data_IF_759435584765
#
_entry.id   IF_759435584765
#
_cell.length_a   1.000
_cell.length_b   1.000
_cell.length_c   1.000
_cell.angle_alpha   90.00
_cell.angle_beta   90.00
_cell.angle_gamma   90.00
#
_symmetry.space_group_name_H-M   'P 1'
#
loop_
_entity.id
_entity.type
_entity.pdbx_description
1 polymer ?
#
# COMPACT_ATOMS: atom_id res chain seq x y z
N UNK A 1 5.61 -1.49 3.97
CA UNK A 1 6.72 -0.69 3.00
C UNK A 1 5.98 0.73 2.93
N UNK A 2 6.96 1.99 3.67
CA UNK A 2 6.81 2.65 2.91
C UNK A 2 7.62 3.49 1.89
N UNK A 3 7.54 4.40 1.38
CA UNK A 3 8.08 5.06 -0.35
C UNK A 3 7.70 6.22 0.00
N UNK A 4 8.88 7.28 -0.07
CA UNK A 4 9.17 8.82 -0.22
C UNK A 4 9.59 9.01 -2.07
N UNK A 5 8.57 9.58 -3.00
CA UNK A 5 8.68 9.36 -4.19
C UNK A 5 9.65 10.79 -4.65
N UNK A 6 11.01 10.10 -4.83
CA UNK A 6 11.34 11.06 -6.59
C UNK A 6 10.45 11.58 -7.58
N UNK A 7 10.85 12.86 -7.31
CA UNK A 7 9.99 12.91 -8.57
C UNK A 7 10.59 13.89 -9.53
N UNK A 8 11.88 14.04 -9.67
CA UNK A 8 12.67 14.20 -10.45
C UNK A 8 12.79 13.43 -12.17
N UNK A 9 12.05 12.29 -11.72
CA UNK A 9 12.07 11.67 -13.00
C UNK A 9 13.12 10.08 -12.95
N UNK A 10 14.28 10.27 -12.08
CA UNK A 10 15.33 9.50 -12.12
C UNK A 10 15.19 7.93 -11.25
N UNK A 11 14.14 7.97 -10.85
CA UNK A 11 13.31 6.71 -10.36
C UNK A 11 14.01 6.36 -8.67
N UNK A 12 14.43 7.43 -8.08
CA UNK A 12 15.58 7.02 -6.98
C UNK A 12 14.71 7.17 -5.89
N UNK A 13 13.72 6.50 -5.67
CA UNK A 13 12.67 6.49 -4.46
C UNK A 13 13.36 6.17 -3.30
N UNK A 14 13.04 6.31 -2.35
CA UNK A 14 13.58 6.20 -0.67
C UNK A 14 12.52 4.64 -0.40
N UNK A 15 12.22 3.89 -0.29
CA UNK A 15 11.67 3.04 -0.08
C UNK A 15 12.39 1.90 1.41
N UNK A 16 11.81 1.96 2.52
CA UNK A 16 11.65 1.30 3.49
C UNK A 16 10.85 0.97 4.23
N UNK A 17 11.16 -0.32 4.81
CA UNK A 17 9.68 -1.52 5.80
C UNK A 17 10.28 -2.02 6.51
N UNK A 18 9.20 -2.42 7.86
CA UNK A 18 9.58 -3.30 8.86
C UNK A 18 8.63 -4.03 8.80
N UNK A 19 8.75 -5.24 9.60
CA UNK A 19 7.60 -6.18 9.95
C UNK A 19 7.04 -5.76 11.51
N UNK A 20 5.53 -5.76 11.65
CA UNK A 20 4.76 -5.39 11.95
C UNK A 20 5.39 -6.27 14.02
N UNK A 21 5.79 -5.84 14.94
CA UNK A 21 5.95 -6.10 16.49
C UNK A 21 4.40 -6.80 16.67
N UNK A 22 4.19 -7.55 16.54
CA UNK A 22 2.61 -8.15 17.57
C UNK A 22 2.40 -7.65 18.97
N UNK A 23 3.32 -7.64 19.72
CA UNK A 23 3.49 -7.38 21.04
C UNK A 23 3.58 -5.60 21.50
N UNK A 24 3.69 -5.13 20.27
CA UNK A 24 3.31 -3.73 20.48
C UNK A 24 1.67 -3.02 20.42
N UNK A 25 1.35 -2.08 21.47
CA UNK A 25 0.01 -1.49 21.28
C UNK A 25 -0.17 -1.07 20.23
N UNK A 26 0.72 -0.75 18.73
CA UNK A 26 0.22 -0.24 17.91
C UNK A 26 -0.34 -1.56 16.93
N UNK A 27 -0.05 -2.50 17.25
CA UNK A 27 -0.58 -3.59 16.13
C UNK A 27 -1.66 -4.77 16.79
N UNK A 28 -2.44 -4.31 18.23
CA UNK A 28 -3.38 -5.39 18.51
C UNK A 28 -4.62 -4.08 17.59
N UNK A 29 -5.97 -5.15 18.50
CA UNK A 29 -7.06 -4.49 18.38
C UNK A 29 -7.33 -2.94 18.80
N UNK A 30 -7.58 -2.05 17.92
CA UNK A 30 -8.26 -0.81 18.33
C UNK A 30 -9.60 -0.95 19.50
N UNK A 31 -9.03 -0.10 20.62
CA UNK A 31 -9.91 0.71 21.56
C UNK A 31 -10.57 1.85 21.46
N UNK A 32 -9.75 2.72 20.82
CA UNK A 32 -10.51 3.62 20.48
C UNK A 32 -10.34 3.74 18.64
N UNK A 33 -10.53 5.34 18.13
CA UNK A 33 -10.54 5.65 16.56
C UNK A 33 -9.41 5.10 15.75
N UNK A 34 -8.13 4.85 17.05
CA UNK A 34 -6.60 4.68 16.09
C UNK A 34 -5.56 4.38 16.92
N UNK A 35 -4.66 3.24 16.68
CA UNK A 35 -3.82 2.97 17.49
C UNK A 35 -2.35 3.86 17.49
N UNK A 36 -1.53 3.44 18.53
CA UNK A 36 -0.44 4.59 18.37
C UNK A 36 0.25 3.97 17.11
N UNK A 37 0.67 5.55 16.39
CA UNK A 37 1.32 5.37 15.08
C UNK A 37 2.76 4.29 15.61
N UNK A 38 3.39 3.34 14.12
CA UNK A 38 4.32 2.81 13.83
C UNK A 38 4.85 2.87 12.59
N UNK A 39 6.32 3.21 13.23
CA UNK A 39 7.13 3.94 11.58
C UNK A 39 8.51 3.93 11.44
N UNK A 40 9.22 4.20 10.61
CA UNK A 40 10.49 4.33 10.53
C UNK A 40 11.40 6.24 11.14
N UNK A 41 11.66 5.77 11.87
CA UNK A 41 11.99 7.16 12.80
C UNK A 41 13.09 7.81 12.15
N UNK A 42 13.97 7.28 11.03
CA UNK A 42 14.81 7.73 10.37
C UNK A 42 14.73 7.31 8.85
N UNK A 43 13.53 7.94 8.64
CA UNK A 43 12.74 7.50 6.82
C UNK A 43 13.71 8.05 6.05
N UNK A 44 14.35 9.03 5.94
CA UNK A 44 15.35 9.91 5.38
C UNK A 44 15.61 11.08 6.15
N UNK A 45 17.39 11.21 5.83
CA UNK A 45 17.60 12.30 6.68
C UNK A 45 17.15 13.96 5.70
N UNK A 46 17.26 14.58 7.21
CA UNK A 46 16.36 16.34 6.48
C UNK A 46 17.25 16.83 5.98
N UNK A 47 18.64 16.66 6.02
CA UNK A 47 19.51 17.68 4.60
C UNK A 47 19.20 17.06 3.69
N UNK A 48 19.01 15.72 3.54
CA UNK A 48 18.63 15.56 1.94
C UNK A 48 17.43 16.21 1.29
N UNK A 49 16.11 16.69 2.32
CA UNK A 49 15.03 16.82 1.86
C UNK A 49 15.68 18.24 1.44
N UNK A 50 16.10 18.75 2.57
CA UNK A 50 16.82 20.55 2.47
C UNK A 50 17.37 21.09 1.42
N UNK A 51 18.49 19.95 0.59
CA UNK A 51 19.15 20.35 -0.42
C UNK A 51 18.32 21.31 -1.66
N UNK A 52 19.12 21.91 -1.97
CA UNK A 52 18.76 22.54 -3.15
C UNK A 52 18.34 21.45 -4.15
N UNK A 53 17.66 21.55 -5.23
CA UNK A 53 17.34 20.75 -6.26
C UNK A 53 17.47 19.18 -5.82
N UNK A 54 16.93 18.82 -4.76
CA UNK A 54 16.51 17.44 -4.60
C UNK A 54 15.64 17.27 -5.28
N UNK A 55 15.25 15.86 -5.59
CA UNK A 55 14.23 15.03 -6.20
C UNK A 55 12.81 14.93 -5.27
N UNK A 56 13.00 15.41 -4.08
CA UNK A 56 11.59 14.47 -2.97
C UNK A 56 11.05 16.39 -2.92
N UNK A 57 10.90 16.89 -3.09
CA UNK A 57 10.22 18.44 -2.99
C UNK A 57 10.20 18.94 -4.05
N UNK A 58 8.78 19.27 -4.57
CA UNK A 58 8.38 20.03 -5.73
C UNK A 58 7.12 20.87 -5.33
N UNK A 59 7.09 22.23 -5.81
CA UNK A 59 6.19 22.87 -5.35
C UNK A 59 5.80 23.15 -4.28
N UNK A 60 6.35 22.86 -3.06
CA UNK A 60 6.31 22.86 -1.37
C UNK A 60 5.59 21.19 -1.53
N UNK A 61 5.64 20.76 -2.28
CA UNK A 61 4.97 19.03 -1.50
C UNK A 61 5.79 17.68 -1.89
N UNK A 62 5.69 17.16 -0.69
CA UNK A 62 5.64 15.51 -0.96
C UNK A 62 4.92 14.60 -1.49
N UNK A 63 5.50 13.24 -1.90
CA UNK A 63 4.44 12.22 -2.10
C UNK A 63 4.96 11.03 -1.36
N UNK A 64 4.18 10.80 -0.39
CA UNK A 64 4.31 9.38 -0.08
C UNK A 64 3.78 8.85 0.05
N UNK A 65 3.75 7.11 -0.05
CA UNK A 65 2.68 5.85 -0.40
C UNK A 65 3.38 4.97 0.75
N UNK A 66 2.38 4.25 1.20
CA UNK A 66 2.48 2.98 2.45
C UNK A 66 1.51 1.99 1.18
N UNK A 67 2.29 0.96 1.70
CA UNK A 67 2.05 -0.49 0.80
C UNK A 67 2.26 -2.14 2.17
N UNK A 68 0.70 -2.24 1.91
CA UNK A 68 0.47 -3.02 2.78
C UNK A 68 0.68 -4.66 2.51
N UNK A 69 1.41 -5.56 3.15
CA UNK A 69 1.51 -6.72 2.33
C UNK A 69 0.48 -7.42 3.32
N UNK A 70 -0.44 -7.87 1.82
CA UNK A 70 -1.82 -8.84 2.23
C UNK A 70 -1.80 -10.56 1.74
N UNK A 71 -0.32 -10.82 1.59
CA UNK A 71 -0.17 -12.13 0.85
C UNK A 71 -0.88 -13.58 1.98
N UNK A 72 -0.66 -12.66 3.23
CA UNK A 72 -0.93 -14.16 4.34
C UNK A 72 -2.45 -13.96 4.98
N UNK A 73 -3.12 -12.75 4.30
CA UNK A 73 -4.33 -12.06 4.72
C UNK A 73 -5.44 -13.29 4.73
N UNK A 74 -6.16 -14.12 5.41
CA UNK A 74 -7.37 -14.70 5.48
C UNK A 74 -8.06 -14.51 3.70
N UNK A 75 -8.54 -15.03 2.69
CA UNK A 75 -9.46 -14.23 1.49
C UNK A 75 -10.55 -14.36 1.99
N UNK A 76 -10.90 -14.41 2.81
CA UNK A 76 -12.39 -14.22 3.52
C UNK A 76 -12.59 -13.05 3.97
N UNK A 77 -11.27 -12.64 3.79
CA UNK A 77 -11.35 -10.45 4.16
C UNK A 77 -10.86 -10.08 2.53
N UNK A 78 -10.97 -10.43 1.69
CA UNK A 78 -10.68 -10.32 0.26
C UNK A 78 -12.08 -9.23 0.15
N UNK A 79 -13.01 -9.00 0.53
CA UNK A 79 -14.02 -8.22 -0.17
C UNK A 79 -13.92 -6.85 0.54
N UNK A 80 -13.37 -7.08 1.64
CA UNK A 80 -13.09 -5.54 2.20
C UNK A 80 -11.47 -4.99 2.13
N UNK A 81 -10.47 -5.84 1.57
CA UNK A 81 -9.59 -5.09 0.98
C UNK A 81 -9.36 -4.41 -0.26
N UNK A 82 -10.83 -4.49 -0.87
CA UNK A 82 -10.89 -4.16 -2.29
C UNK A 82 -11.90 -3.13 -1.85
N UNK A 83 -11.55 -2.51 -0.84
CA UNK A 83 -12.40 -1.23 -0.44
C UNK A 83 -11.74 -0.16 -1.32
N UNK A 84 -11.99 -0.27 -2.85
CA UNK A 84 -11.27 0.93 -3.35
C UNK A 84 -11.27 2.04 -2.92
N UNK A 85 -9.86 2.68 -3.15
CA UNK A 85 -9.85 4.34 -3.14
C UNK A 85 -10.92 4.97 -2.89
N UNK A 86 -11.91 5.27 -1.86
CA UNK A 86 -12.85 6.00 -1.46
C UNK A 86 -13.16 7.09 -2.25
N UNK A 87 -11.82 7.98 -3.19
CA UNK A 87 -12.21 9.06 -4.02
C UNK A 87 -12.70 8.10 -5.77
N UNK A 88 -12.40 7.21 -5.45
CA UNK A 88 -12.93 6.27 -6.71
C UNK A 88 -14.52 6.34 -7.00
N UNK A 89 -15.56 6.93 -8.07
CA UNK A 89 -17.27 6.41 -7.92
C UNK A 89 -17.59 4.85 -7.71
N UNK A 90 -18.49 4.88 -6.82
CA UNK A 90 -18.60 3.55 -6.39
C UNK A 90 -19.01 2.19 -7.42
N UNK A 91 -19.25 2.74 -8.61
CA UNK A 91 -19.49 2.07 -10.19
C UNK A 91 -18.23 1.27 -10.44
N UNK A 92 -17.17 2.47 -10.33
CA UNK A 92 -15.77 1.87 -10.88
C UNK A 92 -15.44 1.28 -9.98
N UNK A 93 -15.69 1.03 -8.84
CA UNK A 93 -15.32 0.17 -7.27
C UNK A 93 -15.83 -1.06 -7.79
N UNK A 94 -17.20 -1.38 -8.08
CA UNK A 94 -18.21 -2.53 -8.27
C UNK A 94 -17.44 -2.95 -9.58
N UNK A 95 -17.13 -2.62 -10.86
CA UNK A 95 -16.49 -3.01 -11.81
C UNK A 95 -15.15 -3.53 -11.72
N UNK A 96 -14.23 -2.69 -10.62
CA UNK A 96 -13.19 -3.40 -10.75
C UNK A 96 -13.00 -5.17 -9.56
N UNK A 97 -13.87 -4.81 -8.50
CA UNK A 97 -14.26 -6.02 -8.26
C UNK A 97 -15.00 -7.51 -8.65
N UNK A 98 -15.70 -6.97 -9.60
CA UNK A 98 -16.29 -7.62 -10.19
C UNK A 98 -15.10 -8.57 -11.45
N UNK A 99 -14.54 -7.70 -12.13
CA UNK A 99 -13.38 -8.43 -13.02
C UNK A 99 -12.37 -9.01 -12.34
N UNK A 100 -12.06 -8.80 -11.20
CA UNK A 100 -10.57 -9.51 -10.32
C UNK A 100 -11.46 -11.08 -9.69
N UNK A 101 -12.94 -10.67 -9.73
CA UNK A 101 -13.76 -12.16 -9.31
C UNK A 101 -13.77 -12.76 -10.58
N UNK A 102 -14.04 -12.32 -11.57
CA UNK A 102 -14.18 -12.71 -13.07
C UNK A 102 -12.51 -13.57 -13.50
N UNK A 103 -11.60 -12.83 -13.43
CA UNK A 103 -10.05 -13.63 -13.39
C UNK A 103 -10.07 -14.85 -12.74
N UNK A 104 -10.15 -14.72 -11.75
CA UNK A 104 -10.29 -15.97 -10.63
C UNK A 104 -10.72 -16.88 -10.95
N UNK A 105 -11.61 -16.72 -11.29
CA UNK A 105 -12.74 -17.85 -12.01
C UNK A 105 -12.32 -18.83 -13.42
N UNK A 106 -11.70 -17.79 -13.97
CA UNK A 106 -10.58 -18.62 -15.09
C UNK A 106 -9.56 -19.25 -14.85
N UNK A 107 -8.78 -18.49 -13.86
CA UNK A 107 -7.43 -19.08 -12.98
C UNK A 107 -7.77 -20.53 -12.48
N UNK A 108 -9.11 -20.66 -12.10
CA UNK A 108 -9.75 -21.61 -11.26
C UNK A 108 -10.10 -22.89 -12.11
N UNK A 109 -10.29 -22.63 -13.53
CA UNK A 109 -10.63 -23.96 -14.33
C UNK A 109 -9.30 -25.12 -14.76
N UNK A 110 -9.61 -26.43 -14.69
CA UNK A 110 -8.36 -27.07 -14.61
C UNK A 110 -8.45 -27.29 -15.94
N UNK A 111 -7.06 -26.40 -16.56
CA UNK A 111 -6.55 -26.87 -18.16
C UNK A 111 -7.08 -28.54 -18.84
N UNK A 112 -7.77 -28.21 -19.69
CA UNK A 112 -8.14 -29.36 -20.70
C UNK A 112 -7.55 -30.41 -20.67
N UNK A 113 -6.98 -31.48 -19.77
CA UNK A 113 -6.33 -32.73 -20.26
C UNK A 113 -6.19 -33.01 -21.67
N UNK A 114 -5.20 -32.56 -22.77
CA UNK A 114 -4.77 -32.72 -23.95
C UNK A 114 -5.12 -34.61 -24.41
N UNK A 115 -6.12 -35.36 -24.88
CA UNK A 115 -6.01 -36.49 -25.33
C UNK A 115 -4.30 -36.66 -26.37
#
# INVERSE_FOLDING_TARGET
SFCLYDQSGEGKHVIDSFRPDITSNSFQRPQFDMNSASGISKFILLSTLEQENNGYVRDDTIFIKTMVDMGDMNKTLLPYVFSLNPGLPIYVQQMMIKQEAERRVQRQQPQPSGA
#
